data_IF_221221814113
#
_entry.id   IF_221221814113
#
_cell.length_a   1.000
_cell.length_b   1.000
_cell.length_c   1.000
_cell.angle_alpha   90.00
_cell.angle_beta   90.00
_cell.angle_gamma   90.00
#
_symmetry.space_group_name_H-M   'P 1'
#
loop_
_entity.id
_entity.type
_entity.pdbx_description
1 polymer ?
#
# COMPACT_ATOMS: atom_id res chain seq x y z
N UNK A 1 3.82 -10.72 13.39
CA UNK A 1 3.35 -9.61 14.20
C UNK A 1 2.51 -9.13 14.93
N UNK A 2 1.42 -9.81 14.82
CA UNK A 2 0.22 -9.54 15.89
C UNK A 2 0.14 -9.46 16.91
N UNK A 3 1.60 -10.08 17.81
CA UNK A 3 1.74 -10.10 19.20
C UNK A 3 2.67 -9.40 19.48
N UNK A 4 3.32 -8.29 18.92
CA UNK A 4 3.44 -6.58 18.78
C UNK A 4 2.45 -5.73 18.35
N UNK A 5 1.68 -6.01 17.18
CA UNK A 5 0.49 -5.43 17.15
C UNK A 5 -0.46 -5.40 18.41
N UNK A 6 -0.56 -6.41 19.12
CA UNK A 6 -1.74 -6.23 20.76
C UNK A 6 -0.85 -6.30 21.85
N UNK A 7 0.66 -5.73 21.69
CA UNK A 7 1.30 -4.92 23.01
C UNK A 7 -0.06 -3.97 23.26
N UNK A 8 0.54 -3.34 24.55
CA UNK A 8 0.23 -2.46 24.60
C UNK A 8 1.28 -1.21 23.84
N UNK A 9 0.69 0.27 24.29
CA UNK A 9 1.65 1.46 23.41
C UNK A 9 2.71 1.40 24.20
N UNK A 10 3.11 0.84 25.66
CA UNK A 10 4.48 1.81 26.37
C UNK A 10 5.13 0.92 25.73
N UNK A 11 4.62 -1.18 25.57
CA UNK A 11 5.62 -2.01 25.30
C UNK A 11 5.80 -1.56 23.62
N UNK A 12 4.90 -1.30 22.71
CA UNK A 12 5.80 -1.01 21.80
C UNK A 12 6.33 0.09 21.13
N UNK A 13 6.53 1.54 22.17
CA UNK A 13 6.97 2.60 22.11
C UNK A 13 8.63 2.03 22.28
N UNK A 14 8.65 1.58 23.77
CA UNK A 14 10.17 1.01 24.02
C UNK A 14 10.63 0.40 22.99
N UNK A 15 9.96 -0.70 22.40
CA UNK A 15 10.70 -1.67 21.00
C UNK A 15 10.97 -0.77 20.31
N UNK A 16 9.80 0.34 19.62
CA UNK A 16 10.33 1.33 18.33
C UNK A 16 11.82 2.23 18.75
N UNK A 17 11.56 2.64 20.53
CA UNK A 17 12.74 3.24 21.00
C UNK A 17 14.18 2.73 20.45
N UNK A 18 13.94 1.78 20.91
CA UNK A 18 15.65 0.55 20.76
C UNK A 18 16.10 0.34 19.17
N UNK A 19 14.54 0.45 18.39
CA UNK A 19 15.31 -0.33 16.99
C UNK A 19 15.54 1.11 16.07
N UNK A 20 14.52 2.26 16.24
CA UNK A 20 15.64 3.78 16.73
C UNK A 20 16.52 4.14 16.65
N UNK A 21 16.87 3.97 17.68
CA UNK A 21 18.25 4.08 18.18
C UNK A 21 19.64 3.55 17.78
N UNK A 22 19.05 1.85 17.66
CA UNK A 22 19.81 1.20 16.80
C UNK A 22 20.15 1.43 14.88
N UNK A 23 18.90 1.71 14.26
CA UNK A 23 19.28 1.96 13.60
C UNK A 23 19.56 3.44 12.42
N UNK A 24 19.38 4.29 14.06
CA UNK A 24 19.26 5.89 13.56
C UNK A 24 18.48 6.49 12.59
N UNK A 25 16.90 6.11 13.05
CA UNK A 25 16.05 6.60 12.14
C UNK A 25 14.87 7.40 13.66
N UNK A 26 14.30 8.04 12.81
CA UNK A 26 12.92 8.70 13.62
C UNK A 26 12.09 7.56 14.04
N UNK A 27 11.82 7.45 15.28
CA UNK A 27 10.63 6.34 16.16
C UNK A 27 9.69 6.18 15.36
N UNK A 28 8.93 7.55 14.92
CA UNK A 28 7.91 7.15 14.41
C UNK A 28 7.67 6.34 12.64
N UNK A 29 9.34 6.84 12.46
CA UNK A 29 9.62 6.27 11.31
C UNK A 29 9.44 4.64 11.43
N UNK A 30 10.21 4.19 12.44
CA UNK A 30 10.16 2.95 12.84
C UNK A 30 8.87 2.41 12.59
N UNK A 31 8.00 3.31 13.80
CA UNK A 31 6.55 2.38 14.27
C UNK A 31 5.65 2.54 13.17
N UNK A 32 5.62 3.68 12.13
CA UNK A 32 4.88 3.20 10.94
C UNK A 32 5.41 2.12 10.20
N UNK A 33 6.97 1.99 9.63
CA UNK A 33 7.35 0.72 9.09
C UNK A 33 6.61 -0.78 9.49
N UNK A 34 6.50 -0.50 10.99
CA UNK A 34 5.43 -1.65 11.63
C UNK A 34 4.39 -1.93 11.12
N UNK A 35 3.92 -0.72 11.26
CA UNK A 35 2.39 -0.48 10.78
C UNK A 35 2.06 -0.88 9.57
N UNK A 36 2.78 -0.45 8.24
CA UNK A 36 2.61 -0.89 6.88
C UNK A 36 2.62 -2.58 6.85
N UNK A 37 3.63 -2.94 7.53
CA UNK A 37 4.13 -4.42 7.49
C UNK A 37 2.95 -5.21 8.04
N UNK A 38 2.37 -4.76 9.37
CA UNK A 38 1.10 -5.49 9.71
C UNK A 38 0.09 -5.67 8.62
N UNK A 39 -0.21 -4.13 8.59
CA UNK A 39 -1.18 -3.88 7.21
C UNK A 39 -1.06 -4.86 5.69
N UNK A 40 -0.11 -4.68 5.92
CA UNK A 40 0.54 -5.57 4.26
C UNK A 40 0.04 -6.92 4.77
N UNK A 41 0.39 -7.51 6.01
CA UNK A 41 0.07 -8.80 6.67
C UNK A 41 -1.22 -9.38 6.48
N UNK A 42 -1.98 -8.18 7.09
CA UNK A 42 -3.60 -8.32 6.82
C UNK A 42 -4.08 -8.77 5.34
N UNK A 43 -4.10 -7.83 4.79
CA UNK A 43 -4.23 -7.67 3.69
C UNK A 43 -3.91 -9.18 2.56
N UNK A 44 -2.37 -9.72 2.54
CA UNK A 44 -2.15 -10.71 1.64
C UNK A 44 -2.51 -12.20 2.66
N UNK A 45 -2.85 -11.75 3.85
CA UNK A 45 -3.17 -13.32 4.70
C UNK A 45 -4.23 -13.29 4.69
N UNK A 46 -5.20 -12.62 4.53
CA UNK A 46 -6.33 -12.80 3.82
C UNK A 46 -6.76 -13.71 2.58
N UNK A 47 -7.97 -14.39 2.76
CA UNK A 47 -8.46 -15.41 1.44
C UNK A 47 -9.29 -14.58 0.69
N UNK A 48 -10.17 -13.85 1.21
CA UNK A 48 -10.56 -13.08 0.75
C UNK A 48 -10.39 -11.56 -0.23
N UNK A 49 -8.97 -11.24 0.39
CA UNK A 49 -8.31 -9.86 0.11
C UNK A 49 -7.43 -10.05 -1.02
N UNK A 50 -6.07 -11.17 -0.65
CA UNK A 50 -4.73 -11.21 -1.26
C UNK A 50 -5.34 -11.57 -2.82
N UNK A 51 -6.25 -12.36 -3.36
CA UNK A 51 -6.23 -12.50 -4.78
C UNK A 51 -6.61 -11.62 -5.59
N UNK A 52 -7.04 -10.33 -4.92
CA UNK A 52 -7.81 -9.42 -5.47
C UNK A 52 -7.02 -8.74 -5.74
N UNK A 53 -5.76 -8.16 -4.82
CA UNK A 53 -5.29 -7.40 -4.96
C UNK A 53 -3.35 -7.80 -5.08
N UNK A 54 -2.99 -6.22 -5.47
CA UNK A 54 -1.07 -6.56 -5.55
C UNK A 54 -0.90 -5.37 -5.38
N UNK A 55 0.38 -5.83 -4.94
CA UNK A 55 1.44 -4.46 -4.17
C UNK A 55 2.70 -4.20 -5.66
N UNK A 56 2.36 -2.35 -5.34
CA UNK A 56 2.90 -1.74 -6.26
C UNK A 56 3.77 -0.86 -5.92
N UNK A 57 4.27 0.13 -6.86
CA UNK A 57 4.75 1.56 -6.48
C UNK A 57 6.14 1.90 -5.68
N UNK A 58 5.96 2.64 -5.33
CA UNK A 58 8.05 3.08 -4.47
C UNK A 58 7.97 2.32 -3.02
N UNK A 59 6.75 1.99 -2.23
CA UNK A 59 6.72 1.10 -1.50
C UNK A 59 7.17 -0.37 -1.53
N UNK A 60 6.43 -0.73 -2.54
CA UNK A 60 7.16 -1.75 -2.77
C UNK A 60 8.60 -1.97 -3.36
N UNK A 61 9.26 -0.94 -4.11
CA UNK A 61 10.51 -0.92 -4.56
C UNK A 61 11.48 -0.86 -3.28
N UNK A 62 11.29 -0.34 -2.14
CA UNK A 62 11.44 -0.29 -1.12
C UNK A 62 11.40 -1.19 -0.03
N UNK A 63 10.48 -1.69 -0.04
CA UNK A 63 10.23 -2.88 0.81
C UNK A 63 9.87 -4.47 0.44
N UNK A 64 9.85 -4.50 0.00
CA UNK A 64 10.10 -5.94 -1.13
C UNK A 64 11.49 -6.04 -1.89
N UNK A 65 12.22 -5.09 -2.51
CA UNK A 65 13.15 -5.48 -3.57
C UNK A 65 14.41 -4.36 -3.01
N UNK A 66 14.26 -3.69 -1.86
CA UNK A 66 15.82 -3.26 -0.88
C UNK A 66 16.33 -2.00 -2.15
N UNK A 67 15.14 -1.32 -2.73
CA UNK A 67 16.40 -1.02 -4.60
C UNK A 67 16.72 0.67 -4.20
N UNK A 68 14.90 1.46 -3.06
CA UNK A 68 15.28 2.29 -3.06
C UNK A 68 15.26 2.98 -1.42
N UNK A 69 15.90 4.27 -0.87
CA UNK A 69 15.97 4.13 0.21
C UNK A 69 15.23 5.82 0.64
N UNK A 70 13.70 5.30 0.73
CA UNK A 70 13.35 6.25 0.96
C UNK A 70 11.96 5.97 1.73
N UNK A 71 11.85 6.73 2.82
CA UNK A 71 10.38 6.54 3.41
C UNK A 71 9.09 6.53 2.88
N UNK A 72 8.24 5.46 2.95
CA UNK A 72 7.03 5.79 1.96
C UNK A 72 5.52 5.63 3.01
N UNK A 73 4.90 6.45 3.28
CA UNK A 73 3.77 6.63 3.76
C UNK A 73 2.18 5.62 3.41
N UNK A 74 2.41 5.90 2.19
CA UNK A 74 1.37 5.22 1.02
C UNK A 74 1.64 3.85 0.35
N UNK A 75 0.38 2.80 0.96
CA UNK A 75 0.57 1.28 0.28
C UNK A 75 -0.35 1.81 -1.50
N UNK A 76 0.52 1.31 -2.32
CA UNK A 76 -0.24 1.67 -3.49
C UNK A 76 -0.34 -0.18 -4.12
N UNK A 77 -2.12 0.00 -4.41
CA UNK A 77 -2.56 -1.67 -4.63
C UNK A 77 -3.06 -1.40 -6.20
N UNK A 78 -2.65 -2.28 -7.02
CA UNK A 78 -3.50 -2.63 -8.35
C UNK A 78 -5.01 -3.56 -7.65
N UNK A 79 -5.92 -3.39 -8.19
CA UNK A 79 -7.52 -3.99 -7.78
C UNK A 79 -7.59 -4.92 -8.78
N UNK A 80 -7.68 -6.18 -9.26
CA UNK A 80 -8.20 -7.00 -10.20
C UNK A 80 -9.83 -6.51 -10.71
N UNK A 81 -8.84 -5.88 -12.13
CA UNK A 81 -10.90 -5.33 -12.72
C UNK A 81 -11.67 -6.49 -12.69
N UNK A 82 -10.89 -7.37 -13.20
CA UNK A 82 -12.50 -8.92 -13.37
C UNK A 82 -13.30 -8.58 -12.49
N UNK A 83 -13.29 -8.17 -11.30
CA UNK A 83 -13.97 -7.85 -10.22
C UNK A 83 -15.11 -6.84 -10.25
N UNK A 84 -14.47 -5.98 -11.43
CA UNK A 84 -15.30 -4.43 -11.62
C UNK A 84 -16.04 -4.71 -13.12
N UNK A 85 -15.90 -5.46 -13.93
CA UNK A 85 -16.15 -5.21 -15.20
C UNK A 85 -16.01 -6.82 -15.81
N UNK A 86 -16.48 -7.25 -16.93
CA UNK A 86 -16.41 -8.53 -17.56
C UNK A 86 -15.81 -7.56 -19.14
N UNK A 87 -15.10 -6.48 -19.16
CA UNK A 87 -15.39 -5.35 -20.38
C UNK A 87 -13.37 -5.46 -19.86
N UNK A 88 -12.86 -5.91 -21.43
CA UNK A 88 -11.41 -5.85 -21.76
C UNK A 88 -10.72 -4.52 -21.50
N UNK A 89 -10.13 -4.18 -20.30
CA UNK A 89 -9.37 -3.15 -20.23
C UNK A 89 -8.28 -2.08 -21.66
N UNK A 90 -7.87 -3.41 -22.28
CA UNK A 90 -6.57 -3.23 -23.35
C UNK A 90 -7.20 -3.57 -24.38
N UNK A 91 -9.06 -3.64 -24.74
CA UNK A 91 -9.55 -4.11 -26.28
C UNK A 91 -9.23 -2.47 -26.80
N UNK A 92 -9.28 -2.34 -28.12
CA UNK A 92 -9.02 -0.68 -28.99
C UNK A 92 -10.25 -0.23 -28.76
N UNK A 93 -10.12 0.97 -28.30
CA UNK A 93 -11.02 1.76 -28.73
C UNK A 93 -10.70 3.09 -28.74
N UNK A 94 -11.34 4.16 -29.57
CA UNK A 94 -11.19 5.57 -29.75
C UNK A 94 -10.54 6.21 -28.68
N UNK A 95 -10.28 7.09 -28.61
CA UNK A 95 -9.57 8.08 -27.14
C UNK A 95 -10.67 8.43 -26.71
N UNK A 96 -11.29 8.89 -26.96
CA UNK A 96 -12.72 9.51 -26.34
C UNK A 96 -14.04 8.02 -25.42
N UNK A 97 -13.97 7.01 -26.33
CA UNK A 97 -14.41 6.04 -25.42
C UNK A 97 -13.44 5.56 -24.88
N UNK A 98 -12.42 5.21 -24.68
CA UNK A 98 -11.32 4.99 -23.35
C UNK A 98 -11.10 5.57 -22.60
N UNK A 99 -11.49 7.19 -22.57
CA UNK A 99 -11.65 8.23 -21.65
C UNK A 99 -13.09 8.01 -20.84
N UNK A 100 -14.41 7.42 -21.38
CA UNK A 100 -15.63 7.33 -20.85
C UNK A 100 -14.96 5.82 -20.11
N UNK A 101 -14.44 5.12 -20.61
CA UNK A 101 -14.27 3.82 -19.83
C UNK A 101 -13.41 3.73 -18.86
N UNK A 102 -12.35 4.47 -18.92
CA UNK A 102 -11.37 4.72 -17.68
C UNK A 102 -12.17 5.97 -16.44
N UNK A 103 -13.43 6.57 -16.94
CA UNK A 103 -14.24 7.24 -16.00
C UNK A 103 -14.95 6.37 -15.12
N UNK A 104 -15.51 5.46 -15.96
CA UNK A 104 -16.57 4.23 -15.09
C UNK A 104 -16.20 3.16 -14.37
N UNK A 105 -14.98 2.88 -15.08
CA UNK A 105 -13.84 1.97 -14.11
C UNK A 105 -13.27 2.67 -12.63
N UNK A 106 -13.17 3.94 -12.68
CA UNK A 106 -12.65 4.55 -11.71
C UNK A 106 -14.22 4.57 -10.41
N UNK A 107 -15.14 5.05 -11.10
CA UNK A 107 -16.44 4.82 -10.59
C UNK A 107 -16.67 3.78 -9.99
N UNK A 108 -16.65 2.60 -10.42
CA UNK A 108 -16.83 0.76 -10.31
C UNK A 108 -16.09 0.23 -9.31
N UNK A 109 -14.70 1.13 -9.41
CA UNK A 109 -13.43 0.90 -8.24
C UNK A 109 -13.75 1.27 -6.90
N UNK A 110 -14.43 2.82 -6.92
CA UNK A 110 -14.84 3.53 -5.96
C UNK A 110 -15.93 2.88 -5.40
N UNK A 111 -17.02 2.50 -5.65
CA UNK A 111 -17.59 1.89 -5.17
C UNK A 111 -17.42 0.65 -4.79
N UNK A 112 -16.87 -0.72 -5.39
CA UNK A 112 -16.17 -1.57 -4.66
C UNK A 112 -15.45 -1.96 -3.62
N UNK A 113 -14.42 -0.86 -3.67
CA UNK A 113 -13.68 -0.37 -2.33
C UNK A 113 -14.14 -0.45 -1.36
N UNK A 114 -14.99 0.84 -1.16
CA UNK A 114 -16.16 1.30 -0.14
C UNK A 114 -16.78 0.37 0.47
N UNK A 115 -17.84 -0.16 -0.72
CA UNK A 115 -18.95 -1.20 -0.40
C UNK A 115 -18.72 -2.66 0.15
N UNK A 116 -17.17 -3.11 -0.45
CA UNK A 116 -16.80 -4.46 -0.05
C UNK A 116 -14.84 -5.16 0.27
N UNK A 117 -14.54 -3.78 -0.33
CA UNK A 117 -13.02 -3.90 0.10
C UNK A 117 -12.71 -3.25 1.77
N UNK A 118 -13.70 -2.53 1.83
CA UNK A 118 -13.01 -1.87 3.19
C UNK A 118 -14.26 -2.58 4.46
N UNK A 119 -15.06 -3.08 4.44
CA UNK A 119 -15.81 -3.86 5.06
C UNK A 119 -15.41 -5.33 5.54
N UNK A 120 -14.17 -5.69 4.11
CA UNK A 120 -13.99 -7.12 4.38
C UNK A 120 -12.28 -6.80 5.18
N UNK A 121 -12.06 -5.53 5.36
CA UNK A 121 -10.27 -4.93 5.35
C UNK A 121 -10.37 -4.59 7.03
N UNK A 122 -12.02 -3.99 7.35
CA UNK A 122 -12.26 -4.05 8.97
C UNK A 122 -12.55 -4.93 9.78
N UNK A 123 -12.89 -6.07 8.94
CA UNK A 123 -12.55 -7.77 9.56
C UNK A 123 -11.06 -8.06 10.13
N UNK A 124 -10.57 -7.89 8.67
CA UNK A 124 -9.13 -8.58 9.22
C UNK A 124 -8.19 -7.63 10.15
N UNK A 125 -8.68 -6.51 10.52
CA UNK A 125 -7.76 -5.56 11.04
C UNK A 125 -8.11 -5.32 12.35
N UNK A 126 -9.34 -5.98 12.72
CA UNK A 126 -10.28 -5.99 14.03
C UNK A 126 -10.23 -4.87 14.97
N UNK A 127 -10.14 -4.45 15.63
CA UNK A 127 -9.94 -3.80 17.12
C UNK A 127 -8.67 -2.77 16.85
N UNK A 128 -7.42 -3.17 16.55
CA UNK A 128 -6.32 -2.49 16.47
C UNK A 128 -6.14 -1.65 15.57
N UNK A 129 -6.96 -1.21 14.55
CA UNK A 129 -6.71 -0.51 13.45
C UNK A 129 -7.95 0.03 13.21
N UNK A 130 -8.68 1.17 12.92
CA UNK A 130 -9.74 1.88 12.50
C UNK A 130 -9.29 2.17 10.73
N UNK A 131 -10.43 1.05 9.97
CA UNK A 131 -10.22 1.67 8.69
C UNK A 131 -11.01 2.74 7.87
N UNK A 132 -10.84 3.71 6.97
CA UNK A 132 -11.77 4.66 6.51
C UNK A 132 -11.83 4.91 5.44
N UNK A 133 -12.61 5.35 4.20
CA UNK A 133 -12.50 5.92 3.09
C UNK A 133 -11.79 7.12 3.37
N UNK A 134 -10.96 7.60 2.67
CA UNK A 134 -9.86 9.07 2.67
C UNK A 134 -11.14 10.10 2.46
N UNK A 135 -10.75 10.81 2.98
CA UNK A 135 -12.05 12.22 3.14
C UNK A 135 -11.67 12.98 1.34
N UNK A 136 -10.81 12.77 1.04
CA UNK A 136 -10.92 13.54 -0.17
C UNK A 136 -10.13 12.72 -1.55
N UNK A 137 -10.15 11.81 -1.46
CA UNK A 137 -9.44 10.74 -2.25
C UNK A 137 -10.54 9.44 -2.64
N UNK A 138 -11.52 9.58 -3.07
CA UNK A 138 -12.59 8.58 -3.73
C UNK A 138 -11.70 7.04 -4.00
N UNK A 139 -11.97 5.88 -3.42
CA UNK A 139 -11.11 4.96 -3.76
C UNK A 139 -10.29 4.37 -3.29
N UNK A 140 -9.37 5.58 -2.09
CA UNK A 140 -8.70 5.42 -1.18
C UNK A 140 -9.15 5.26 0.27
N UNK A 141 -8.28 4.30 1.22
CA UNK A 141 -8.60 4.05 2.58
C UNK A 141 -7.64 4.35 3.37
N UNK A 142 -8.30 5.32 4.19
CA UNK A 142 -7.20 5.49 5.51
C UNK A 142 -7.46 4.66 6.56
N UNK A 143 -5.80 4.41 7.12
CA UNK A 143 -5.86 3.38 8.42
C UNK A 143 -4.85 4.13 9.29
N UNK A 144 -6.26 4.15 10.31
CA UNK A 144 -5.23 4.47 11.52
C UNK A 144 -4.85 3.61 12.47
N UNK A 145 -3.26 3.94 13.11
CA UNK A 145 -2.86 3.07 13.79
C UNK A 145 -2.58 3.84 15.36
N UNK A 146 -2.72 2.92 16.37
CA UNK A 146 -2.34 3.36 17.66
C UNK A 146 -0.78 3.84 17.66
N UNK A 147 -0.65 5.15 17.51
CA UNK A 147 0.82 5.78 17.26
C UNK A 147 0.93 5.62 18.81
N UNK A 148 2.52 5.89 18.89
CA UNK A 148 3.39 6.59 20.26
C UNK A 148 4.03 7.66 20.12
N UNK A 149 4.29 8.27 18.71
CA UNK A 149 5.37 9.20 18.55
C UNK A 149 4.31 10.22 17.96
N UNK A 150 4.75 11.29 18.60
CA UNK A 150 4.28 12.51 17.58
C UNK A 150 5.30 13.12 16.51
N UNK A 151 4.59 13.30 15.90
CA UNK A 151 5.59 14.01 14.33
C UNK A 151 4.52 15.45 13.57
N UNK A 152 5.47 16.05 13.20
CA UNK A 152 4.75 16.95 12.64
C UNK A 152 4.75 16.33 10.83
N UNK A 153 5.32 15.27 10.74
CA UNK A 153 5.52 15.18 9.31
C UNK A 153 5.09 13.41 9.15
N UNK A 154 5.21 12.92 10.04
CA UNK A 154 4.95 11.45 9.81
C UNK A 154 3.34 11.45 10.45
N UNK A 155 2.57 11.11 10.09
CA UNK A 155 0.77 11.21 10.39
C UNK A 155 0.73 9.44 11.12
N UNK A 156 0.34 9.18 12.11
CA UNK A 156 0.05 7.85 12.97
C UNK A 156 -1.24 7.27 12.07
N UNK A 157 -1.07 7.23 10.32
CA UNK A 157 -2.22 6.88 9.43
C UNK A 157 -1.37 6.26 8.11
N UNK A 158 -2.02 4.94 7.75
CA UNK A 158 -1.59 4.40 6.02
C UNK A 158 -2.57 4.85 4.82
N UNK A 159 -2.17 5.23 3.94
CA UNK A 159 -3.42 5.42 3.20
C UNK A 159 -2.68 4.17 2.04
N UNK A 160 -4.35 3.49 1.85
CA UNK A 160 -3.85 2.61 0.82
C UNK A 160 -4.73 3.12 0.00
N UNK A 161 -3.66 3.43 -1.34
CA UNK A 161 -4.27 4.02 -2.82
C UNK A 161 -4.51 2.54 -3.80
N UNK A 162 -5.44 2.53 -4.04
CA UNK A 162 -6.19 1.25 -4.52
C UNK A 162 -6.68 1.96 -6.29
N UNK A 163 -6.09 1.17 -7.15
CA UNK A 163 -6.32 1.57 -8.92
C UNK A 163 -6.75 0.36 -9.24
N UNK A 164 -7.90 0.37 -10.64
CA UNK A 164 -7.98 -0.80 -11.54
C UNK A 164 -7.24 -1.37 -12.36
N UNK A 165 -6.22 -0.23 -12.99
CA UNK A 165 -6.22 -0.30 -14.66
C UNK A 165 -4.56 -0.39 -14.50
N UNK A 166 -4.31 -1.25 -13.44
CA UNK A 166 -2.46 -1.65 -13.79
C UNK A 166 -2.29 -3.32 -13.90
N UNK A 167 -1.97 -3.29 -15.04
CA UNK A 167 -1.40 -4.38 -15.33
C UNK A 167 -0.85 -5.54 -13.89
N UNK A 168 -1.59 -6.84 -13.54
CA UNK A 168 -1.09 -7.39 -12.22
C UNK A 168 0.09 -8.14 -12.65
N UNK A 169 0.74 -8.41 -13.86
CA UNK A 169 2.05 -9.03 -14.36
C UNK A 169 3.03 -8.45 -15.13
N UNK A 170 4.28 -8.71 -15.13
CA UNK A 170 4.57 -9.96 -14.05
C UNK A 170 4.44 -9.50 -12.69
N UNK A 171 4.64 -10.57 -11.68
CA UNK A 171 4.92 -10.41 -10.21
C UNK A 171 5.10 -11.77 -9.50
N UNK A 172 6.02 -11.31 -8.04
CA UNK A 172 6.38 -12.32 -6.89
C UNK A 172 5.81 -12.17 -6.08
N UNK A 173 5.96 -13.44 -5.25
CA UNK A 173 5.90 -13.69 -3.97
C UNK A 173 7.29 -13.12 -3.36
N UNK A 174 6.84 -12.28 -2.64
CA UNK A 174 8.35 -11.75 -1.68
C UNK A 174 8.13 -11.51 -0.42
N UNK A 175 8.85 -11.99 0.68
CA UNK A 175 9.34 -12.03 2.14
C UNK A 175 9.46 -10.33 2.43
N UNK A 176 8.62 -9.73 3.31
CA UNK A 176 9.12 -8.56 3.80
C UNK A 176 9.16 -8.46 5.90
N UNK A 177 9.28 -7.55 6.41
CA UNK A 177 9.84 -7.77 7.94
C UNK A 177 9.77 -6.26 8.29
N UNK A 178 9.49 -6.08 9.25
CA UNK A 178 9.62 -4.99 9.82
C UNK A 178 10.72 -4.62 10.69
N UNK A 179 11.61 -3.29 10.65
CA UNK A 179 12.68 -3.01 11.31
C UNK A 179 12.74 -3.44 12.51
N UNK A 180 12.13 -3.52 13.62
CA UNK A 180 11.82 -3.82 14.65
C UNK A 180 12.09 -5.61 15.01
N UNK A 181 11.57 -6.20 13.94
CA UNK A 181 11.91 -7.56 13.72
C UNK A 181 13.54 -8.11 13.26
N UNK A 182 14.54 -6.97 13.14
CA UNK A 182 16.15 -7.19 13.41
C UNK A 182 16.39 -7.20 14.69
N UNK A 183 15.77 -6.04 15.07
CA UNK A 183 16.34 -5.66 16.13
C UNK A 183 16.34 -6.38 17.45
N UNK A 184 14.67 -7.12 17.56
CA UNK A 184 14.50 -7.88 18.75
C UNK A 184 13.35 -9.15 18.01
N UNK A 185 14.23 -10.00 17.25
CA UNK A 185 13.29 -10.96 16.99
C UNK A 185 12.25 -11.62 17.85
N UNK A 186 12.74 -12.16 18.99
CA UNK A 186 12.34 -12.86 20.27
C UNK A 186 11.44 -12.15 20.52
N UNK A 187 10.62 -10.63 19.89
CA UNK A 187 9.10 -10.68 20.19
C UNK A 187 8.03 -11.07 19.46
N UNK A 188 8.73 -11.53 18.64
CA UNK A 188 7.93 -11.56 16.94
C UNK A 188 7.55 -13.40 17.23
N UNK A 189 5.99 -13.75 17.11
CA UNK A 189 6.18 -15.07 16.61
C UNK A 189 6.24 -15.38 15.39
N UNK A 190 6.32 -14.63 14.53
CA UNK A 190 5.78 -14.30 13.17
C UNK A 190 6.60 -12.99 12.28
N UNK A 191 7.65 -13.14 12.48
CA UNK A 191 8.79 -11.60 11.82
C UNK A 191 8.31 -11.56 10.61
N UNK A 192 7.70 -12.00 9.31
CA UNK A 192 8.04 -11.83 8.15
C UNK A 192 6.64 -12.32 7.58
N UNK A 193 6.35 -11.65 6.40
CA UNK A 193 4.62 -11.86 5.86
C UNK A 193 5.25 -11.85 4.61
N UNK A 194 4.65 -12.88 3.65
CA UNK A 194 4.64 -12.73 2.44
C UNK A 194 3.40 -11.82 1.42
N UNK A 195 4.07 -11.19 0.39
CA UNK A 195 3.26 -10.40 0.16
C UNK A 195 3.34 -10.52 -1.41
N UNK A 196 2.09 -9.95 -2.68
CA UNK A 196 2.51 -10.10 -4.38
C UNK A 196 3.00 -9.19 -4.72
N UNK A 197 3.86 -8.77 -5.17
CA UNK A 197 3.99 -7.73 -5.40
C UNK A 197 4.70 -7.56 -7.01
N UNK A 198 4.55 -6.34 -7.63
CA UNK A 198 5.03 -6.44 -8.96
C UNK A 198 6.13 -6.85 -9.13
N UNK A 199 6.88 -6.95 -9.85
CA UNK A 199 8.20 -7.22 -10.45
C UNK A 199 9.00 -5.64 -10.19
N UNK A 200 9.85 -5.56 -9.30
CA UNK A 200 10.94 -4.20 -9.77
C UNK A 200 10.69 -4.30 -11.61
N UNK A 201 11.71 -5.08 -12.13
CA UNK A 201 11.69 -4.20 -13.73
C UNK A 201 10.63 -4.19 -14.13
N UNK A 202 9.54 -4.16 -14.01
CA UNK A 202 8.00 -3.51 -14.31
C UNK A 202 8.33 -2.44 -14.24
N UNK A 203 8.10 -2.48 -13.30
CA UNK A 203 7.76 -0.69 -11.95
C UNK A 203 9.07 -0.12 -12.44
N UNK A 204 10.34 -0.27 -12.96
CA UNK A 204 11.27 0.00 -13.44
C UNK A 204 10.83 1.13 -15.28
N UNK A 205 10.17 -0.04 -16.09
CA UNK A 205 9.42 0.35 -17.14
C UNK A 205 8.33 1.43 -17.43
N UNK A 206 7.59 0.55 -16.20
CA UNK A 206 6.41 2.21 -16.00
C UNK A 206 6.84 2.83 -16.08
N UNK A 207 7.81 3.40 -15.09
CA UNK A 207 8.38 4.68 -14.44
C UNK A 207 9.04 5.51 -15.07
N UNK A 208 9.65 4.55 -16.34
CA UNK A 208 10.39 5.42 -17.41
C UNK A 208 9.33 5.76 -18.68
N UNK A 209 8.76 4.79 -18.73
CA UNK A 209 7.34 5.32 -19.79
C UNK A 209 6.63 6.79 -19.35
N UNK A 210 6.32 6.66 -18.13
CA UNK A 210 5.84 8.26 -17.06
C UNK A 210 6.43 9.11 -17.88
N UNK A 211 7.68 8.85 -17.20
CA UNK A 211 8.57 9.99 -17.51
C UNK A 211 9.07 10.61 -18.64
N UNK A 212 9.53 9.62 -19.79
CA UNK A 212 8.97 10.07 -21.13
C UNK A 212 7.79 10.93 -21.76
N UNK A 213 6.74 10.21 -21.48
CA UNK A 213 5.32 10.89 -21.69
C UNK A 213 5.10 12.04 -20.94
N UNK A 214 5.37 12.37 -19.81
CA UNK A 214 5.78 13.55 -19.22
C UNK A 214 6.84 14.57 -19.98
N UNK A 215 8.36 14.11 -20.15
CA UNK A 215 8.69 14.88 -20.79
C UNK A 215 8.33 15.56 -22.27
N UNK A 216 7.76 14.95 -23.00
CA UNK A 216 7.14 15.31 -24.03
C UNK A 216 5.75 15.85 -24.25
N UNK A 217 5.14 16.00 -23.29
CA UNK A 217 3.89 16.44 -22.92
C UNK A 217 4.14 17.99 -23.70
N UNK A 218 2.52 18.14 -24.46
CA UNK A 218 2.68 19.60 -25.13
C UNK A 218 2.03 20.73 -23.99
N UNK A 219 2.65 21.72 -24.22
CA UNK A 219 2.65 22.91 -22.86
C UNK A 219 1.44 22.87 -22.65
N UNK A 220 0.29 23.09 -23.52
CA UNK A 220 -1.37 23.45 -23.35
C UNK A 220 -1.67 22.08 -22.68
N UNK A 221 -1.15 21.51 -22.06
CA UNK A 221 -1.64 19.88 -21.33
C UNK A 221 -1.09 19.73 -20.21
N UNK A 222 -0.75 20.67 -19.60
CA UNK A 222 0.08 20.68 -18.69
C UNK A 222 -1.29 19.99 -17.41
N UNK A 223 -0.74 18.80 -16.51
CA UNK A 223 -1.26 18.41 -14.88
C UNK A 223 -1.19 19.64 -14.02
N UNK A 224 -2.14 20.71 -13.70
CA UNK A 224 -1.93 21.15 -12.57
C UNK A 224 -1.75 20.38 -11.96
N UNK A 225 -0.54 20.41 -10.87
CA UNK A 225 -0.03 20.28 -9.92
C UNK A 225 -0.74 19.85 -8.22
#
# INVERSE_FOLDING_TARGET
MDRVAALTNQERSELFELTSSKMNLPGAAVEKDFWVCWVLKQLFGSTELSPQLLFKGGTSLSKCYGLIERFSEDIDLILDWEKLTDEDPYEIRSNTKQDLFNKDMKALAEGYVKDTLLPLLQSELGQICNASIHPDRAGSITIDFPGSFESDYIKPSIELEIGPMSAMIPHSDVRIKPYCADVAPQLFSEPTTQVRAIDAKKTFWDKVTILHVEAHRPEDKQQQA
#
